data_IF_555362309325
#
_entry.id   IF_555362309325
#
_cell.length_a   1.000
_cell.length_b   1.000
_cell.length_c   1.000
_cell.angle_alpha   90.00
_cell.angle_beta   90.00
_cell.angle_gamma   90.00
#
_symmetry.space_group_name_H-M   'P 1'
#
loop_
_entity.id
_entity.type
_entity.pdbx_description
1 polymer ?
#
# COMPACT_ATOMS: atom_id res chain seq x y z
N UNK A 1 -0.57 45.80 0.07
CA UNK A 1 0.09 44.52 -0.26
C UNK A 1 0.20 44.94 -1.70
N UNK A 2 0.79 44.06 -2.27
CA UNK A 2 1.07 43.83 -3.96
C UNK A 2 0.17 43.00 -4.43
N UNK A 3 -0.49 42.92 -5.63
CA UNK A 3 -1.56 42.04 -5.89
C UNK A 3 -1.01 40.65 -5.94
N UNK A 4 0.24 40.82 -6.03
CA UNK A 4 0.96 39.08 -5.54
C UNK A 4 0.78 38.56 -4.56
N UNK A 5 1.44 39.23 -3.58
CA UNK A 5 1.28 38.82 -2.37
C UNK A 5 -0.15 38.78 -2.00
N UNK A 6 -0.88 39.26 -2.29
CA UNK A 6 -2.87 39.26 -2.01
C UNK A 6 -2.82 37.96 -2.11
N UNK A 7 -2.59 37.18 -3.56
CA UNK A 7 -2.70 36.11 -4.67
C UNK A 7 -2.13 34.70 -4.01
N UNK A 8 -0.67 35.32 -3.28
CA UNK A 8 -0.35 34.01 -2.60
C UNK A 8 -0.97 33.77 -1.41
N UNK A 9 -0.75 34.89 -0.53
CA UNK A 9 -1.45 34.77 0.69
C UNK A 9 -3.29 34.01 0.74
N UNK A 10 -4.13 34.24 -0.38
CA UNK A 10 -5.24 33.51 -0.37
C UNK A 10 -4.79 32.49 -0.76
N UNK A 11 -3.90 31.86 -1.21
CA UNK A 11 -3.91 30.59 -2.18
C UNK A 11 -3.31 29.55 -1.05
N UNK A 12 -2.48 30.49 -0.22
CA UNK A 12 -1.88 30.05 1.14
C UNK A 12 -2.92 29.60 2.17
N UNK A 13 -4.21 30.40 2.43
CA UNK A 13 -5.14 30.26 3.56
C UNK A 13 -5.92 29.18 2.91
N UNK A 14 -6.38 28.88 1.42
CA UNK A 14 -7.41 28.22 0.82
C UNK A 14 -6.48 26.70 0.57
N UNK A 15 -5.28 26.70 0.83
CA UNK A 15 -4.49 25.28 1.07
C UNK A 15 -4.60 24.93 2.11
N UNK A 16 -4.57 25.50 3.24
CA UNK A 16 -4.61 25.74 4.50
C UNK A 16 -6.04 24.41 5.15
N UNK A 17 -6.87 25.23 4.31
CA UNK A 17 -8.27 25.23 5.00
C UNK A 17 -8.92 23.80 3.93
N UNK A 18 -8.49 23.19 3.24
CA UNK A 18 -8.49 22.45 2.35
C UNK A 18 -7.67 21.06 2.59
N UNK A 19 -6.19 21.16 3.41
CA UNK A 19 -5.72 20.44 3.57
C UNK A 19 -6.53 19.27 4.55
N UNK A 20 -7.33 19.13 5.44
CA UNK A 20 -7.95 17.99 6.05
C UNK A 20 -8.68 17.67 5.55
N UNK A 21 -9.31 18.03 4.14
CA UNK A 21 -10.25 17.35 3.26
C UNK A 21 -9.34 16.41 2.67
N UNK A 22 -7.44 16.93 1.77
CA UNK A 22 -7.01 16.23 1.06
C UNK A 22 -6.40 15.15 2.29
N UNK A 23 -5.96 15.35 3.18
CA UNK A 23 -5.86 14.13 3.93
C UNK A 23 -6.92 13.08 3.95
N UNK A 24 -8.00 13.43 4.15
CA UNK A 24 -9.12 12.54 4.63
C UNK A 24 -9.23 11.50 3.21
N UNK A 25 -9.47 12.19 1.94
CA UNK A 25 -9.70 11.45 0.55
C UNK A 25 -8.51 10.93 0.18
N UNK A 26 -7.67 11.50 0.12
CA UNK A 26 -5.91 11.22 -0.92
C UNK A 26 -4.93 10.67 0.03
N UNK A 27 -5.00 11.24 1.63
CA UNK A 27 -3.73 10.80 2.54
C UNK A 27 -2.67 11.38 2.32
N UNK A 28 -2.46 12.67 1.03
CA UNK A 28 -1.04 13.10 0.63
C UNK A 28 -1.66 14.15 0.39
N UNK A 29 -0.50 15.12 0.36
CA UNK A 29 -0.48 16.83 -0.37
C UNK A 29 1.05 16.91 -0.91
N UNK A 30 0.52 17.63 -1.85
CA UNK A 30 1.56 18.36 -2.65
C UNK A 30 1.88 19.80 -2.13
N UNK A 31 3.01 19.67 -1.75
CA UNK A 31 3.35 21.25 -1.58
C UNK A 31 3.76 21.97 -2.66
N UNK A 32 4.46 22.34 -3.95
CA UNK A 32 3.96 22.64 -4.85
C UNK A 32 3.28 22.92 -6.12
N UNK A 33 1.88 22.33 -5.21
CA UNK A 33 0.29 22.59 -5.81
C UNK A 33 0.09 23.83 -5.40
N UNK A 34 0.91 24.67 -4.03
CA UNK A 34 0.59 26.15 -3.77
C UNK A 34 0.95 26.97 -4.50
N UNK A 35 2.19 26.74 -5.10
CA UNK A 35 3.06 27.53 -6.04
C UNK A 35 1.91 27.48 -7.84
N UNK A 36 2.29 26.43 -7.84
CA UNK A 36 1.58 26.11 -9.29
C UNK A 36 -0.45 26.73 -9.48
N UNK A 37 -1.24 26.55 -8.41
CA UNK A 37 -2.23 27.22 -8.27
C UNK A 37 -2.21 28.68 -8.21
N UNK A 38 -0.93 29.39 -7.55
CA UNK A 38 -0.90 30.83 -7.04
C UNK A 38 -0.76 31.20 -9.33
N UNK A 39 0.73 30.75 -9.16
CA UNK A 39 0.70 30.90 -10.86
C UNK A 39 -0.58 30.74 -11.87
N UNK A 40 -0.87 29.37 -11.80
CA UNK A 40 -2.06 29.03 -12.79
C UNK A 40 -3.53 29.51 -13.00
N UNK A 41 -3.61 30.04 -11.39
CA UNK A 41 -4.85 31.01 -11.03
C UNK A 41 -4.22 32.46 -12.21
N UNK A 42 -3.25 33.09 -12.10
CA UNK A 42 -3.08 34.33 -12.59
C UNK A 42 -3.22 33.87 -14.38
N UNK A 43 -2.77 32.76 -15.12
CA UNK A 43 -3.00 32.56 -16.41
C UNK A 43 -3.95 31.96 -16.65
N UNK A 44 -4.75 31.62 -15.95
CA UNK A 44 -6.01 31.51 -16.47
C UNK A 44 -6.86 32.17 -16.23
N UNK A 45 -6.97 33.20 -15.23
CA UNK A 45 -7.81 34.43 -14.78
C UNK A 45 -7.91 35.44 -16.14
N UNK A 46 -5.95 35.97 -16.07
CA UNK A 46 -5.71 36.79 -17.34
C UNK A 46 -5.66 36.30 -18.66
N UNK A 47 -5.43 35.13 -19.16
CA UNK A 47 -5.18 34.67 -20.17
C UNK A 47 -6.25 33.78 -20.90
N UNK A 48 -6.75 32.83 -20.00
CA UNK A 48 -7.43 31.74 -20.94
C UNK A 48 -8.50 31.50 -20.74
N UNK A 49 -9.14 32.04 -19.59
CA UNK A 49 -10.23 32.20 -19.86
C UNK A 49 -11.02 33.31 -20.65
N UNK A 50 -10.52 34.48 -21.04
CA UNK A 50 -11.07 35.66 -21.99
C UNK A 50 -10.63 34.80 -23.33
N UNK A 51 -9.39 33.84 -23.81
CA UNK A 51 -9.08 33.33 -24.85
C UNK A 51 -10.42 32.59 -25.60
N UNK A 52 -10.56 31.80 -24.08
CA UNK A 52 -11.75 30.52 -24.36
C UNK A 52 -13.31 30.92 -24.55
N UNK A 53 -13.40 32.41 -23.81
CA UNK A 53 -14.89 32.79 -23.99
C UNK A 53 -14.89 33.82 -25.12
N UNK A 54 -13.99 34.53 -25.73
CA UNK A 54 -13.85 34.90 -27.11
C UNK A 54 -14.13 33.98 -27.72
N UNK A 55 -13.58 32.64 -27.87
CA UNK A 55 -13.39 31.74 -28.62
C UNK A 55 -14.68 30.80 -28.63
N UNK A 56 -15.12 30.86 -27.37
CA UNK A 56 -16.94 30.18 -27.48
C UNK A 56 -17.92 31.31 -28.46
N UNK A 57 -17.82 32.21 -27.78
CA UNK A 57 -18.43 33.67 -28.54
C UNK A 57 -18.39 33.41 -29.98
N UNK A 58 -17.26 33.49 -30.27
CA UNK A 58 -17.00 33.92 -32.01
C UNK A 58 -17.06 32.10 -32.67
N UNK A 59 -17.61 30.73 -31.99
CA UNK A 59 -16.48 29.43 -32.53
C UNK A 59 -18.19 29.44 -33.06
N UNK A 60 -17.99 28.73 -34.36
CA UNK A 60 -18.72 27.72 -35.23
C UNK A 60 -17.87 26.03 -34.82
N UNK A 61 -18.12 25.23 -35.20
CA UNK A 61 -17.62 23.47 -35.16
C UNK A 61 -16.37 23.29 -35.58
N UNK A 62 -15.95 24.47 -36.51
CA UNK A 62 -14.74 23.97 -37.52
C UNK A 62 -13.46 24.22 -36.54
N UNK A 63 -13.94 26.12 -35.59
CA UNK A 63 -12.79 26.24 -34.87
C UNK A 63 -12.39 25.74 -33.97
N UNK A 64 -12.79 24.52 -32.97
CA UNK A 64 -12.55 23.51 -31.99
C UNK A 64 -11.63 22.90 -32.45
N UNK A 65 -11.18 22.27 -33.91
CA UNK A 65 -10.30 21.40 -33.75
C UNK A 65 -8.96 22.38 -34.05
N UNK A 66 -8.50 23.97 -34.11
CA UNK A 66 -7.70 24.57 -33.85
C UNK A 66 -7.10 24.87 -32.67
N UNK A 67 -7.58 24.58 -31.53
CA UNK A 67 -7.51 24.57 -30.43
C UNK A 67 -7.01 23.96 -29.39
N UNK A 68 -6.86 22.09 -30.01
CA UNK A 68 -6.16 20.75 -29.91
C UNK A 68 -4.80 21.32 -29.57
N UNK A 69 -4.35 21.77 -30.43
CA UNK A 69 -2.93 22.40 -30.03
C UNK A 69 -2.18 22.68 -28.53
N UNK A 70 -3.14 23.99 -28.47
CA UNK A 70 -2.80 24.57 -27.20
C UNK A 70 -3.26 23.63 -26.02
N UNK A 71 -4.31 22.64 -26.22
CA UNK A 71 -4.60 22.04 -25.07
C UNK A 71 -3.69 20.79 -24.89
N UNK A 72 -2.64 20.14 -25.78
CA UNK A 72 -1.72 19.18 -26.58
C UNK A 72 -0.39 19.72 -25.72
N UNK A 73 -0.19 21.32 -25.45
CA UNK A 73 0.78 21.68 -25.58
C UNK A 73 0.95 22.26 -24.06
N UNK A 74 -0.41 22.60 -22.99
CA UNK A 74 -0.60 22.50 -22.24
C UNK A 74 -0.33 21.15 -21.26
N UNK A 75 -0.54 20.25 -21.79
CA UNK A 75 -0.57 18.91 -21.38
C UNK A 75 0.79 18.20 -21.42
N UNK A 76 1.40 18.69 -22.43
CA UNK A 76 3.32 18.63 -22.75
C UNK A 76 3.72 19.17 -21.18
N UNK A 77 3.02 20.20 -21.10
CA UNK A 77 3.74 21.44 -20.13
C UNK A 77 3.83 20.79 -18.53
N UNK A 78 2.43 20.33 -18.64
CA UNK A 78 2.24 19.98 -17.18
C UNK A 78 2.72 18.51 -16.84
N UNK A 79 2.93 17.47 -17.56
CA UNK A 79 3.61 17.04 -17.70
C UNK A 79 5.30 16.61 -17.60
N UNK A 80 5.42 17.92 -18.24
CA UNK A 80 7.20 18.14 -18.09
C UNK A 80 7.31 18.68 -16.72
N UNK A 81 6.63 19.91 -16.03
CA UNK A 81 6.19 20.00 -14.43
C UNK A 81 6.47 19.22 -13.78
N UNK A 82 5.58 18.03 -14.02
CA UNK A 82 5.17 17.25 -12.57
C UNK A 82 6.96 16.17 -12.90
N UNK A 83 7.37 16.06 -14.05
CA UNK A 83 8.74 15.52 -13.99
C UNK A 83 9.57 15.82 -13.06
N UNK A 84 9.72 17.37 -12.61
CA UNK A 84 10.39 18.15 -11.66
C UNK A 84 9.58 18.10 -10.43
N UNK A 85 8.73 17.72 -10.31
CA UNK A 85 7.95 17.85 -8.75
C UNK A 85 8.10 16.34 -8.12
N UNK A 86 8.22 16.56 -6.87
CA UNK A 86 9.40 15.52 -7.00
C UNK A 86 7.93 14.58 -5.65
N UNK A 87 7.74 13.24 -5.47
CA UNK A 87 6.69 12.54 -4.66
C UNK A 87 5.68 13.70 -3.68
N UNK A 88 4.49 13.24 -3.53
CA UNK A 88 3.68 13.89 -2.80
C UNK A 88 4.06 13.28 -1.36
N UNK A 89 3.85 14.52 -0.30
CA UNK A 89 4.48 14.19 1.26
C UNK A 89 2.86 13.01 1.59
N UNK A 90 3.44 11.98 2.39
CA UNK A 90 2.05 11.34 2.81
C UNK A 90 2.26 11.51 4.26
N UNK A 91 0.72 11.53 4.25
CA UNK A 91 0.32 12.35 5.33
C UNK A 91 -0.99 11.30 6.29
N UNK A 92 -0.94 10.56 6.07
CA UNK A 92 -2.24 9.42 6.27
C UNK A 92 -3.73 9.99 6.02
N UNK A 93 -4.58 9.01 6.25
CA UNK A 93 -6.12 9.38 6.64
C UNK A 93 -6.44 9.21 8.06
N UNK A 94 -7.09 10.72 8.10
CA UNK A 94 -7.59 10.59 9.62
C UNK A 94 -8.54 9.79 9.83
N UNK A 95 -8.83 9.56 11.10
CA UNK A 95 -10.17 9.27 11.67
C UNK A 95 -11.11 10.48 11.58
N UNK A 96 -12.59 9.88 11.61
CA UNK A 96 -13.84 10.89 11.73
C UNK A 96 -13.62 12.01 12.65
N UNK A 97 -13.34 11.48 13.87
CA UNK A 97 -12.78 12.29 14.85
C UNK A 97 -11.41 13.11 14.97
N UNK A 98 -10.67 12.45 14.47
CA UNK A 98 -9.25 13.36 14.24
C UNK A 98 -9.83 14.48 12.82
N UNK A 99 -10.68 14.18 12.19
CA UNK A 99 -10.79 14.63 10.65
C UNK A 99 -11.67 16.32 11.55
N UNK A 100 -12.80 15.79 12.79
CA UNK A 100 -13.52 17.02 13.32
C UNK A 100 -12.51 17.86 13.70
N UNK A 101 -11.35 17.03 14.93
CA UNK A 101 -10.44 18.02 15.78
C UNK A 101 -10.03 19.17 14.84
N UNK A 102 -9.14 18.51 13.56
CA UNK A 102 -8.35 19.14 12.74
C UNK A 102 -9.74 20.50 11.81
N UNK A 103 -10.92 20.27 11.76
CA UNK A 103 -11.60 21.39 10.97
C UNK A 103 -12.00 22.47 12.50
N UNK A 104 -12.17 21.32 13.76
CA UNK A 104 -12.57 22.60 15.05
C UNK A 104 -11.15 23.98 15.15
N UNK A 105 -9.78 23.28 15.21
CA UNK A 105 -8.77 23.53 15.51
C UNK A 105 -8.58 24.94 13.73
N UNK A 106 -9.14 24.64 12.69
CA UNK A 106 -9.07 25.39 11.84
C UNK A 106 -10.02 26.55 11.76
N UNK A 107 -11.15 26.40 12.31
CA UNK A 107 -12.60 27.20 12.66
C UNK A 107 -11.57 28.00 13.98
N UNK A 108 -11.17 27.98 15.06
CA UNK A 108 -10.78 28.41 15.94
C UNK A 108 -9.37 29.63 15.34
N UNK A 109 -8.76 28.53 14.76
CA UNK A 109 -7.66 29.51 13.82
C UNK A 109 -8.01 30.72 12.99
N UNK A 110 -9.01 30.74 12.32
CA UNK A 110 -9.91 31.93 11.95
C UNK A 110 -10.23 32.65 13.19
N UNK A 111 -10.74 32.71 13.98
CA UNK A 111 -11.36 33.20 14.59
C UNK A 111 -10.51 33.97 15.46
N UNK A 112 -9.39 33.61 16.10
CA UNK A 112 -7.85 33.82 16.57
C UNK A 112 -7.26 34.45 15.77
N UNK A 113 -6.69 34.44 14.78
CA UNK A 113 -6.30 34.73 13.76
C UNK A 113 -5.31 36.05 14.09
N UNK A 114 -5.97 37.18 14.70
CA UNK A 114 -5.46 38.74 15.22
C UNK A 114 -4.83 38.52 16.38
N UNK A 115 -4.88 37.60 16.80
CA UNK A 115 -3.91 37.02 18.26
C UNK A 115 -2.58 36.42 18.32
N UNK A 116 -1.28 36.62 17.99
CA UNK A 116 -0.47 35.94 17.33
C UNK A 116 -0.35 35.30 18.88
N UNK A 117 -0.35 34.95 19.95
CA UNK A 117 -0.28 34.36 20.73
C UNK A 117 -1.51 32.14 20.83
N UNK A 118 -2.76 32.46 20.24
CA UNK A 118 -3.39 31.73 20.11
C UNK A 118 -2.97 31.37 18.71
N UNK A 119 -2.88 31.98 17.95
CA UNK A 119 -2.69 31.41 16.40
C UNK A 119 -1.54 30.77 16.45
N UNK A 120 -0.26 31.01 17.23
CA UNK A 120 0.90 30.00 17.49
C UNK A 120 0.59 28.49 17.79
N UNK A 121 0.13 28.51 19.61
CA UNK A 121 -0.64 27.99 20.06
C UNK A 121 -1.76 26.53 18.71
N UNK A 122 -2.70 26.93 18.18
CA UNK A 122 -3.26 26.70 17.29
C UNK A 122 -2.57 25.89 16.09
N UNK A 123 -1.86 26.37 15.49
CA UNK A 123 -0.94 26.17 14.68
C UNK A 123 -0.36 24.87 15.13
N UNK A 124 0.69 24.82 15.88
CA UNK A 124 1.15 23.71 16.86
C UNK A 124 0.34 22.37 17.06
N UNK A 125 -1.06 22.74 17.74
CA UNK A 125 -2.01 21.71 17.70
C UNK A 125 -2.12 21.55 16.44
N UNK A 126 -2.28 21.97 15.35
CA UNK A 126 -3.13 21.17 14.16
C UNK A 126 -1.44 20.11 13.51
N UNK A 127 -0.49 20.73 13.87
CA UNK A 127 0.96 20.02 13.18
C UNK A 127 1.04 18.81 13.70
N UNK A 128 0.32 18.83 15.08
CA UNK A 128 0.67 17.91 16.54
C UNK A 128 -0.66 16.62 15.90
N UNK A 129 -2.21 17.44 15.83
CA UNK A 129 -2.97 16.42 15.07
C UNK A 129 -1.90 15.84 13.63
N UNK A 130 -1.68 16.40 12.78
CA UNK A 130 -1.09 15.50 11.80
C UNK A 130 -0.08 14.76 12.07
N UNK A 131 1.20 15.08 13.03
CA UNK A 131 1.93 13.59 13.38
C UNK A 131 0.94 12.67 14.22
N UNK A 132 0.18 13.15 14.75
CA UNK A 132 -0.67 11.89 14.81
C UNK A 132 -1.27 10.82 13.82
N UNK A 133 -1.89 11.85 12.86
CA UNK A 133 -2.64 11.31 11.61
C UNK A 133 -1.48 10.07 11.27
N UNK A 134 -0.29 10.82 11.08
CA UNK A 134 0.66 9.83 10.37
C UNK A 134 1.35 8.97 10.83
N UNK A 135 1.54 8.76 12.17
CA UNK A 135 2.11 8.00 13.27
C UNK A 135 1.58 7.60 14.28
N UNK A 136 0.35 6.49 13.71
CA UNK A 136 -0.89 6.12 14.88
C UNK A 136 -0.15 4.99 16.04
N UNK A 137 -0.60 5.06 17.19
CA UNK A 137 -0.13 4.29 18.45
C UNK A 137 -0.39 2.75 18.46
N UNK A 138 -0.54 2.16 17.19
CA UNK A 138 -0.99 0.98 17.44
C UNK A 138 -0.27 0.16 16.21
N UNK A 139 0.07 -1.27 16.57
CA UNK A 139 0.75 -1.96 16.05
C UNK A 139 -0.37 -2.66 15.30
N UNK A 140 -0.43 -3.20 14.05
CA UNK A 140 -1.30 -3.63 12.93
C UNK A 140 -0.50 -5.05 12.16
N UNK A 141 -1.49 -5.74 11.97
CA UNK A 141 -1.05 -6.48 11.20
C UNK A 141 -2.73 -6.96 9.98
N UNK A 142 -2.17 -6.68 8.75
CA UNK A 142 -2.75 -6.46 7.62
C UNK A 142 -2.87 -7.31 6.23
N UNK A 143 -3.62 -8.18 5.94
CA UNK A 143 -3.60 -8.87 4.64
C UNK A 143 -4.54 -7.94 3.38
N UNK A 144 -3.79 -6.79 2.87
CA UNK A 144 -4.17 -6.06 2.10
C UNK A 144 -5.09 -6.64 0.82
N UNK A 145 -6.20 -6.33 0.05
CA UNK A 145 -6.95 -6.71 -0.69
C UNK A 145 -6.47 -5.76 -2.20
N UNK A 146 -5.44 -6.99 -2.63
CA UNK A 146 -4.73 -6.50 -3.92
C UNK A 146 -5.31 -7.40 -5.52
N UNK A 147 -6.46 -8.23 -4.65
CA UNK A 147 -7.61 -8.66 -5.85
C UNK A 147 -6.70 -10.03 -5.62
N UNK A 148 -6.16 -10.65 -7.41
CA UNK A 148 -5.20 -11.93 -7.04
C UNK A 148 -4.06 -11.95 -6.26
N UNK A 149 -3.40 -12.36 -5.76
CA UNK A 149 -2.12 -12.28 -5.21
C UNK A 149 -1.90 -11.60 -3.74
N UNK A 150 -0.71 -11.48 -3.38
CA UNK A 150 -0.47 -11.91 -1.62
C UNK A 150 -0.10 -10.11 -1.77
N UNK A 151 -0.59 -9.44 -0.48
CA UNK A 151 0.27 -8.26 -0.02
C UNK A 151 -0.32 -8.08 1.44
N UNK A 152 1.19 -8.16 2.31
CA UNK A 152 0.42 -8.54 3.81
C UNK A 152 1.23 -6.88 4.83
N UNK A 153 0.76 -6.27 5.07
CA UNK A 153 1.45 -4.82 5.66
C UNK A 153 1.20 -5.43 7.38
N UNK A 154 2.80 -5.17 7.51
CA UNK A 154 2.94 -4.95 9.35
C UNK A 154 3.65 -3.83 9.69
N UNK A 155 2.87 -2.97 11.24
CA UNK A 155 3.20 -1.68 11.36
C UNK A 155 3.60 -1.92 12.91
N UNK A 156 4.79 -1.65 13.23
CA UNK A 156 4.84 -1.64 14.64
C UNK A 156 4.00 -0.15 15.43
N UNK A 157 4.09 0.43 16.55
CA UNK A 157 3.80 1.68 17.27
C UNK A 157 5.06 2.38 17.09
N UNK A 158 6.25 1.77 17.09
CA UNK A 158 7.26 2.81 16.52
C UNK A 158 7.48 3.31 15.24
N UNK A 159 6.56 2.28 14.56
CA UNK A 159 6.95 3.19 12.67
C UNK A 159 7.57 1.70 12.60
N UNK A 160 8.05 0.81 12.86
CA UNK A 160 8.62 0.01 12.09
C UNK A 160 7.75 -0.54 10.93
N UNK A 161 8.39 -1.22 9.86
CA UNK A 161 7.24 -1.42 8.70
C UNK A 161 7.66 -2.56 8.03
N UNK A 162 7.11 -3.95 7.42
CA UNK A 162 7.35 -4.93 6.99
C UNK A 162 6.10 -4.68 5.99
N UNK A 163 6.28 -5.01 5.01
CA UNK A 163 5.47 -5.62 3.52
C UNK A 163 6.36 -7.23 2.79
N UNK A 164 5.27 -7.60 2.97
CA UNK A 164 5.85 -8.92 2.50
C UNK A 164 4.61 -9.34 1.45
N UNK A 165 5.02 -9.46 -0.16
CA UNK A 165 4.98 -9.54 -1.58
C UNK A 165 4.23 -8.25 -1.50
N UNK A 166 3.74 -8.06 -2.97
CA UNK A 166 2.89 -6.59 -3.64
C UNK A 166 1.77 -6.79 -4.38
N UNK A 167 1.58 -7.61 -4.55
CA UNK A 167 0.43 -8.68 -5.48
C UNK A 167 1.15 -8.42 -6.67
N UNK A 168 0.09 -8.35 -8.18
CA UNK A 168 0.65 -7.77 -9.20
C UNK A 168 -0.25 -8.44 -9.86
N UNK A 169 -0.43 -7.90 -11.66
CA UNK A 169 -1.61 -8.73 -11.97
C UNK A 169 -1.03 -9.43 -13.41
N UNK A 170 -1.26 -10.88 -13.21
CA UNK A 170 -0.74 -11.63 -14.21
C UNK A 170 -2.16 -11.29 -15.80
N UNK A 171 -1.28 -10.44 -16.80
CA UNK A 171 -1.72 -10.14 -17.71
C UNK A 171 -1.71 -11.14 -18.98
N UNK A 172 -2.41 -11.76 -19.24
CA UNK A 172 -2.82 -12.53 -20.56
C UNK A 172 -2.74 -12.47 -21.53
N UNK A 173 -2.29 -12.68 -22.55
CA UNK A 173 -2.69 -12.28 -23.66
C UNK A 173 -1.48 -10.98 -25.08
N UNK A 174 -1.60 -11.19 -26.04
CA UNK A 174 -1.24 -10.07 -27.07
C UNK A 174 -1.97 -9.31 -26.39
N UNK A 175 -1.60 -7.82 -26.34
CA UNK A 175 -2.47 -6.78 -26.53
C UNK A 175 -1.73 -5.50 -26.97
N UNK A 176 -2.73 -4.48 -28.01
CA UNK A 176 -3.17 -3.91 -28.63
C UNK A 176 -1.57 -2.70 -27.83
N UNK A 177 -0.90 -1.99 -28.67
CA UNK A 177 -0.48 -0.76 -28.19
C UNK A 177 -1.16 -0.22 -27.14
N UNK A 178 -2.34 0.62 -27.96
CA UNK A 178 -3.24 1.60 -27.34
C UNK A 178 -4.07 0.96 -26.27
N UNK A 179 -3.77 -0.26 -26.19
CA UNK A 179 -4.34 -0.98 -24.69
C UNK A 179 -3.55 -0.77 -23.44
N UNK A 180 -1.74 -0.67 -24.00
CA UNK A 180 -0.78 -0.50 -22.74
C UNK A 180 -0.51 0.37 -22.29
N UNK A 181 -0.96 1.33 -23.13
CA UNK A 181 -1.23 3.20 -22.82
C UNK A 181 -2.23 3.34 -22.03
N UNK A 182 -2.89 2.97 -20.94
CA UNK A 182 -3.89 3.02 -20.06
C UNK A 182 -3.91 2.11 -18.71
N UNK A 183 -2.91 1.46 -19.00
CA UNK A 183 -2.74 0.37 -17.65
C UNK A 183 -2.53 1.09 -16.35
N UNK A 184 -3.05 1.49 -15.42
CA UNK A 184 -2.33 1.74 -13.83
C UNK A 184 -2.35 0.52 -13.15
N UNK A 185 -1.27 0.38 -12.99
CA UNK A 185 -0.85 -0.77 -11.86
C UNK A 185 -1.85 -1.78 -11.39
N UNK A 186 -2.23 -2.81 -10.71
CA UNK A 186 -2.83 -3.58 -9.45
C UNK A 186 -2.71 -1.90 -8.24
N UNK A 187 -1.12 -1.96 -8.08
CA UNK A 187 -1.19 -1.36 -6.98
C UNK A 187 -0.89 -0.07 -6.79
N UNK A 188 -1.34 0.81 -8.04
CA UNK A 188 -2.09 1.81 -7.80
C UNK A 188 -3.28 2.31 -7.32
N UNK A 189 -4.43 1.03 -7.39
CA UNK A 189 -5.44 1.40 -7.49
C UNK A 189 -5.51 0.44 -5.67
N UNK A 190 -4.82 -0.16 -5.51
CA UNK A 190 -5.31 -0.92 -4.43
C UNK A 190 -3.66 -0.51 -3.27
N UNK A 191 -2.95 -1.28 -3.35
CA UNK A 191 -1.28 -1.39 -2.13
C UNK A 191 -0.83 0.09 -1.87
N UNK A 192 -0.93 1.20 -2.94
CA UNK A 192 -0.65 2.07 -2.99
C UNK A 192 -1.23 3.30 -2.16
N UNK A 193 -2.64 3.65 -2.33
CA UNK A 193 -3.19 4.11 -1.37
C UNK A 193 -3.46 3.64 -0.19
N UNK A 194 -3.90 2.57 -0.25
CA UNK A 194 -3.64 1.54 1.45
C UNK A 194 -2.50 2.50 2.10
N UNK A 195 -1.73 1.99 1.84
CA UNK A 195 -0.21 2.47 2.36
C UNK A 195 -0.28 3.95 2.43
N UNK A 196 -0.57 4.57 1.70
CA UNK A 196 -0.52 6.37 1.65
C UNK A 196 -1.71 6.85 2.95
N UNK A 197 -2.34 5.86 2.70
CA UNK A 197 -4.05 6.39 3.66
C UNK A 197 -3.17 5.76 5.29
N UNK A 198 -2.56 4.77 5.24
CA UNK A 198 -2.03 4.27 6.65
C UNK A 198 -0.49 5.63 6.87
N UNK A 199 -0.22 6.13 6.18
CA UNK A 199 0.74 7.26 6.69
C UNK A 199 2.29 6.77 6.28
N UNK A 200 2.50 5.51 5.64
CA UNK A 200 3.70 5.23 5.39
C UNK A 200 4.82 5.82 4.25
N UNK A 201 5.60 6.18 4.52
CA UNK A 201 6.25 6.75 3.60
C UNK A 201 7.96 5.84 3.56
N UNK A 202 7.94 4.97 4.18
CA UNK A 202 9.45 4.32 3.88
C UNK A 202 9.03 2.21 3.92
N UNK A 203 9.66 1.83 3.93
CA UNK A 203 9.40 0.25 4.06
C UNK A 203 10.36 -0.26 4.78
N UNK A 204 10.20 -0.50 6.01
CA UNK A 204 11.78 -1.04 6.52
C UNK A 204 12.53 -2.19 5.81
N UNK A 205 11.20 -3.51 5.73
CA UNK A 205 11.92 -4.75 5.28
C UNK A 205 10.63 -5.02 3.99
N UNK A 206 10.92 -5.00 2.74
CA UNK A 206 9.89 -5.64 1.39
C UNK A 206 10.72 -7.25 1.67
N UNK A 207 9.42 -8.39 2.11
CA UNK A 207 9.84 -9.59 2.01
C UNK A 207 9.59 -9.49 0.76
N UNK A 208 9.90 -10.48 -0.30
CA UNK A 208 8.97 -10.91 -1.63
C UNK A 208 9.13 -12.65 -1.47
N UNK A 209 8.07 -13.25 -0.77
CA UNK A 209 7.96 -14.88 -0.90
C UNK A 209 8.55 -15.85 -1.49
N UNK A 210 8.05 -15.80 -3.45
CA UNK A 210 8.95 -16.10 -4.37
C UNK A 210 8.68 -15.11 -5.40
N UNK A 211 8.76 -15.74 -7.07
CA UNK A 211 9.06 -14.86 -7.85
C UNK A 211 7.70 -14.80 -8.66
N UNK A 212 6.77 -15.35 -8.61
CA UNK A 212 5.90 -15.02 -9.27
C UNK A 212 4.64 -13.82 -9.38
N UNK A 213 4.55 -13.60 -10.20
CA UNK A 213 3.40 -12.39 -10.94
C UNK A 213 2.74 -11.91 -9.70
N UNK A 214 1.77 -12.48 -9.38
CA UNK A 214 1.04 -12.12 -8.66
C UNK A 214 1.06 -12.07 -6.78
N UNK A 215 2.76 -12.12 -6.99
CA UNK A 215 3.65 -11.41 -5.55
C UNK A 215 3.98 -10.90 -5.89
N UNK A 216 4.81 -10.09 -7.26
CA UNK A 216 6.21 -9.56 -7.28
C UNK A 216 6.23 -8.74 -8.22
N UNK A 217 4.56 -8.65 -9.25
CA UNK A 217 4.19 -8.53 -10.28
C UNK A 217 4.41 -6.23 -10.20
N UNK A 218 3.73 -5.80 -9.24
CA UNK A 218 3.67 -4.92 -8.84
C UNK A 218 5.41 -3.57 -8.15
N UNK A 219 6.24 -4.20 -8.20
CA UNK A 219 7.14 -4.24 -7.44
C UNK A 219 8.01 -2.80 -7.76
N UNK A 220 8.05 -2.64 -8.78
CA UNK A 220 8.86 -0.90 -9.61
C UNK A 220 7.98 -0.55 -9.33
N UNK A 221 6.39 -0.11 -9.02
CA UNK A 221 5.48 0.60 -8.83
C UNK A 221 5.58 1.20 -7.47
N UNK A 222 5.65 -0.42 -6.68
CA UNK A 222 5.84 0.34 -5.00
C UNK A 222 7.09 0.91 -4.93
N UNK A 223 8.25 0.57 -5.46
CA UNK A 223 9.51 1.16 -5.21
C UNK A 223 9.67 2.53 -5.49
N UNK A 224 8.97 3.29 -6.87
CA UNK A 224 8.75 4.37 -7.40
C UNK A 224 8.10 5.20 -6.15
N UNK A 225 7.28 4.69 -5.31
CA UNK A 225 6.59 5.57 -4.31
C UNK A 225 6.86 5.59 -3.03
N UNK A 226 7.46 4.44 -2.63
CA UNK A 226 7.54 4.07 -1.42
C UNK A 226 9.50 4.51 -1.26
N UNK A 227 10.11 4.74 -0.05
CA UNK A 227 11.24 4.45 0.43
C UNK A 227 11.59 2.93 0.64
N UNK A 228 11.99 1.96 0.19
CA UNK A 228 12.62 0.73 0.81
C UNK A 228 13.78 1.17 0.88
N UNK A 229 14.13 0.63 2.62
CA UNK A 229 15.28 0.47 2.98
C UNK A 229 16.17 -1.09 2.66
N UNK A 230 15.71 -1.95 2.75
CA UNK A 230 15.89 -3.12 1.82
C UNK A 230 15.07 -4.32 1.31
N UNK A 231 15.30 -5.01 0.44
CA UNK A 231 14.37 -6.07 -0.80
C UNK A 231 15.11 -7.81 0.21
N UNK A 232 14.34 -8.30 1.04
CA UNK A 232 14.40 -9.62 1.93
C UNK A 232 13.90 -10.79 0.92
N UNK A 233 14.54 -11.65 0.08
CA UNK A 233 14.03 -12.52 -0.67
C UNK A 233 14.94 -13.67 -0.65
N UNK A 234 14.57 -14.95 -1.25
CA UNK A 234 14.97 -16.11 -0.83
C UNK A 234 16.51 -16.16 -2.12
N UNK A 235 17.26 -17.35 -1.46
CA UNK A 235 18.21 -17.57 -2.11
C UNK A 235 18.16 -18.57 -3.71
N UNK A 236 17.08 -18.93 -3.55
CA UNK A 236 16.47 -19.79 -4.87
C UNK A 236 15.80 -18.46 -5.90
N UNK A 237 15.32 -17.17 -5.16
CA UNK A 237 14.80 -16.44 -6.66
C UNK A 237 15.85 -15.88 -7.42
N UNK A 238 17.40 -15.79 -6.78
CA UNK A 238 17.96 -15.17 -7.19
C UNK A 238 18.60 -15.90 -8.48
N UNK A 239 18.30 -17.40 -8.80
CA UNK A 239 18.66 -18.03 -9.79
C UNK A 239 18.05 -17.75 -10.78
N UNK A 240 16.73 -16.77 -11.00
CA UNK A 240 16.10 -16.70 -11.81
C UNK A 240 16.83 -15.12 -12.55
N UNK A 241 17.35 -15.29 -13.68
CA UNK A 241 18.17 -13.88 -13.98
C UNK A 241 17.12 -12.78 -14.43
N UNK A 242 15.91 -13.08 -15.01
CA UNK A 242 14.76 -11.95 -15.01
C UNK A 242 14.52 -10.89 -13.93
N UNK A 243 14.28 -12.23 -12.48
CA UNK A 243 14.21 -11.11 -11.37
C UNK A 243 15.27 -10.97 -10.75
N UNK A 244 16.46 -10.83 -11.26
CA UNK A 244 17.45 -10.33 -10.54
C UNK A 244 17.92 -9.07 -11.43
N UNK A 245 17.66 -9.04 -12.80
CA UNK A 245 17.94 -7.98 -13.37
C UNK A 245 16.66 -6.64 -12.94
N UNK A 246 15.76 -7.24 -12.77
CA UNK A 246 14.60 -6.56 -11.56
C UNK A 246 14.99 -6.00 -10.63
N UNK A 247 15.78 -6.60 -9.44
CA UNK A 247 16.28 -6.31 -8.46
C UNK A 247 17.66 -5.06 -8.62
N UNK A 248 18.13 -5.08 -9.99
CA UNK A 248 19.49 -4.92 -9.92
C UNK A 248 18.97 -3.04 -10.09
N UNK A 249 18.02 -2.63 -11.63
CA UNK A 249 17.17 -1.53 -11.59
C UNK A 249 16.54 -0.72 -10.54
N UNK A 250 16.29 -1.53 -9.43
CA UNK A 250 15.66 -0.71 -8.35
C UNK A 250 16.89 -0.15 -7.92
N UNK A 251 18.37 -0.75 -7.58
CA UNK A 251 19.25 0.33 -6.56
C UNK A 251 19.02 0.14 -5.16
N UNK A 252 18.21 -1.30 -4.96
CA UNK A 252 17.99 -0.71 -3.24
C UNK A 252 18.95 -2.43 -2.49
N UNK A 253 19.40 -2.39 -1.30
CA UNK A 253 19.80 -3.25 -0.79
C UNK A 253 19.41 -4.56 -0.78
N UNK A 254 19.87 -5.82 -0.98
CA UNK A 254 19.14 -7.07 -1.40
C UNK A 254 19.39 -7.84 -0.26
N UNK A 255 18.61 -8.52 0.58
CA UNK A 255 19.46 -9.62 1.58
C UNK A 255 18.86 -10.83 1.81
N UNK A 256 19.15 -11.90 1.38
CA UNK A 256 18.71 -13.04 1.37
C UNK A 256 18.30 -13.69 2.80
N UNK A 257 17.29 -14.49 2.73
CA UNK A 257 16.74 -15.00 3.69
C UNK A 257 16.59 -16.59 3.65
N UNK A 258 16.95 -17.45 4.97
CA UNK A 258 16.73 -18.86 5.00
C UNK A 258 16.10 -18.76 6.70
N UNK A 259 15.93 -20.15 6.35
CA UNK A 259 15.59 -20.77 7.89
C UNK A 259 16.42 -20.32 9.02
N UNK A 260 15.98 -19.78 9.77
CA UNK A 260 16.83 -19.22 11.16
C UNK A 260 16.92 -18.05 11.72
N UNK A 261 16.71 -17.33 10.11
CA UNK A 261 17.17 -15.50 10.20
C UNK A 261 15.68 -14.83 10.80
N UNK A 262 15.67 -14.13 11.14
CA UNK A 262 15.02 -13.17 12.13
C UNK A 262 14.79 -11.42 11.56
N UNK A 263 13.45 -11.13 11.36
CA UNK A 263 13.35 -9.54 10.97
C UNK A 263 12.68 -9.04 12.67
N UNK A 264 13.26 -8.03 12.80
CA UNK A 264 12.22 -7.83 14.14
C UNK A 264 10.86 -6.62 13.61
N UNK A 265 10.04 -7.24 14.66
CA UNK A 265 8.40 -6.39 14.32
C UNK A 265 8.03 -6.39 15.85
N UNK A 266 7.32 -5.44 16.01
CA UNK A 266 6.36 -5.10 17.62
C UNK A 266 6.72 -5.35 19.00
N UNK A 267 8.37 -5.12 19.21
CA UNK A 267 9.13 -5.91 19.99
C UNK A 267 8.84 -7.25 20.26
N UNK A 268 9.06 -8.22 19.20
CA UNK A 268 9.18 -9.35 18.89
C UNK A 268 10.14 -9.46 17.72
N UNK A 269 10.00 -10.86 17.05
CA UNK A 269 10.27 -10.95 15.80
C UNK A 269 9.29 -11.89 14.71
N UNK A 270 9.64 -11.92 14.00
CA UNK A 270 9.01 -13.06 13.03
C UNK A 270 10.47 -13.96 12.49
N UNK A 271 10.58 -14.85 12.42
CA UNK A 271 10.90 -15.98 12.38
C UNK A 271 11.01 -16.62 10.92
N UNK A 272 12.02 -16.59 10.40
CA UNK A 272 12.25 -17.57 8.92
C UNK A 272 12.35 -18.81 9.20
N UNK A 273 10.99 -19.38 8.50
CA UNK A 273 11.14 -20.86 9.23
C UNK A 273 11.48 -21.90 7.83
N UNK A 274 11.42 -20.84 6.73
CA UNK A 274 11.39 -21.87 5.62
C UNK A 274 11.52 -20.75 4.38
N UNK A 275 12.50 -20.92 3.07
CA UNK A 275 13.70 -22.21 3.04
C UNK A 275 14.63 -22.40 3.94
N UNK A 276 15.01 -24.11 3.66
CA UNK A 276 15.65 -24.56 4.68
C UNK A 276 17.18 -24.66 3.82
N UNK A 277 17.20 -24.81 1.91
CA UNK A 277 17.67 -25.26 0.86
C UNK A 277 17.56 -24.14 0.01
N UNK A 278 18.18 -24.44 -1.05
CA UNK A 278 18.50 -23.44 -2.47
C UNK A 278 17.60 -23.97 -3.22
N UNK A 279 16.41 -23.13 -3.03
CA UNK A 279 15.51 -24.02 -3.96
C UNK A 279 15.05 -22.96 -5.79
N UNK A 280 14.80 -23.05 -6.44
CA UNK A 280 13.94 -22.23 -7.70
C UNK A 280 13.29 -21.05 -8.05
N UNK A 281 13.06 -21.03 -6.59
CA UNK A 281 12.24 -19.47 -6.65
C UNK A 281 11.20 -19.09 -7.16
N UNK A 282 10.66 -20.95 -7.21
CA UNK A 282 9.02 -20.78 -7.29
C UNK A 282 8.24 -20.95 -5.96
N UNK A 283 7.11 -21.49 -6.30
CA UNK A 283 6.23 -21.76 -4.65
C UNK A 283 6.65 -22.61 -3.87
N UNK A 284 7.18 -23.86 -3.91
CA UNK A 284 7.93 -24.36 -2.95
C UNK A 284 9.40 -23.81 -2.51
N UNK A 285 9.67 -22.55 -2.84
CA UNK A 285 10.87 -21.70 -2.35
C UNK A 285 9.98 -20.68 -1.39
N UNK A 286 8.74 -20.12 -1.20
CA UNK A 286 8.30 -19.44 -0.55
C UNK A 286 9.15 -19.07 0.78
N UNK A 287 9.32 -18.22 1.36
CA UNK A 287 9.30 -17.62 2.47
C UNK A 287 8.57 -17.60 3.42
N UNK A 288 8.58 -18.49 4.44
CA UNK A 288 7.80 -19.14 5.38
C UNK A 288 7.81 -18.10 6.48
N UNK A 289 7.05 -17.07 7.50
CA UNK A 289 7.45 -16.48 8.45
C UNK A 289 6.15 -16.38 9.86
N UNK A 290 7.18 -16.99 10.53
CA UNK A 290 6.30 -17.04 12.10
C UNK A 290 6.66 -15.95 13.06
N UNK A 291 5.40 -15.89 13.81
CA UNK A 291 5.88 -14.46 14.48
C UNK A 291 4.73 -14.78 15.87
N UNK A 292 4.98 -14.43 17.62
CA UNK A 292 3.42 -13.84 18.14
C UNK A 292 3.43 -12.45 17.79
N UNK A 293 2.46 -12.15 17.30
CA UNK A 293 2.53 -10.60 16.94
C UNK A 293 0.85 -10.63 17.56
N UNK A 294 0.59 -8.95 18.08
CA UNK A 294 -0.61 -8.86 18.44
C UNK A 294 -1.28 -9.78 19.24
N UNK A 295 -0.71 -10.59 20.33
CA UNK A 295 -0.86 -11.56 21.47
C UNK A 295 -1.51 -13.03 21.01
N UNK A 296 -1.59 -13.39 19.33
CA UNK A 296 -1.51 -14.80 18.43
C UNK A 296 -0.12 -14.97 18.04
N UNK A 297 -0.37 -15.67 17.23
CA UNK A 297 0.54 -16.49 16.50
C UNK A 297 -0.03 -16.61 15.06
N UNK A 298 0.96 -16.09 14.52
CA UNK A 298 0.68 -15.84 13.03
C UNK A 298 1.76 -17.04 12.26
N UNK A 299 1.22 -17.34 10.64
CA UNK A 299 2.29 -18.13 10.24
C UNK A 299 1.75 -17.37 8.63
N UNK A 300 2.69 -16.89 7.97
CA UNK A 300 2.73 -16.50 6.52
C UNK A 300 3.63 -17.56 5.52
N UNK A 301 3.07 -18.02 4.65
CA UNK A 301 3.39 -19.28 4.27
C UNK A 301 3.60 -19.11 2.40
N UNK A 302 3.33 -17.45 2.24
CA UNK A 302 3.90 -17.33 0.73
C UNK A 302 2.81 -18.57 -0.07
N UNK A 303 3.21 -18.83 -1.04
CA UNK A 303 2.57 -19.77 -1.98
C UNK A 303 2.84 -21.39 -1.72
N UNK A 304 3.34 -21.57 -0.59
CA UNK A 304 4.39 -22.84 0.02
C UNK A 304 2.96 -24.03 -0.74
N UNK A 305 3.65 -24.86 -1.23
CA UNK A 305 2.74 -26.00 -1.29
C UNK A 305 3.43 -27.47 -0.35
N UNK A 306 2.05 -28.48 -0.79
CA UNK A 306 2.04 -30.17 0.06
C UNK A 306 3.46 -29.91 0.22
N UNK A 307 4.70 -30.39 -0.91
CA UNK A 307 5.93 -30.79 -0.40
C UNK A 307 6.61 -29.70 0.31
N UNK A 308 6.62 -28.35 0.24
CA UNK A 308 7.11 -27.42 1.23
C UNK A 308 6.44 -27.63 2.89
N UNK A 309 5.35 -27.78 2.75
CA UNK A 309 4.58 -28.17 4.02
C UNK A 309 4.86 -29.20 4.63
N UNK A 310 5.26 -30.61 3.73
CA UNK A 310 5.82 -31.26 4.43
C UNK A 310 7.45 -31.38 5.16
N UNK A 311 8.07 -30.64 4.12
CA UNK A 311 9.34 -30.37 4.10
C UNK A 311 9.22 -29.31 5.89
N UNK A 312 8.62 -28.31 5.95
CA UNK A 312 8.22 -27.21 6.79
C UNK A 312 7.50 -28.56 8.67
N UNK A 313 7.05 -29.55 8.16
CA UNK A 313 6.63 -30.57 9.26
C UNK A 313 7.56 -31.18 9.64
N UNK A 314 8.60 -31.86 8.89
CA UNK A 314 9.61 -32.43 9.49
C UNK A 314 10.91 -31.19 10.39
N UNK A 315 10.89 -30.41 9.42
CA UNK A 315 11.87 -29.49 10.25
C UNK A 315 11.71 -28.81 11.60
N UNK A 316 10.07 -28.80 11.51
CA UNK A 316 9.69 -27.66 12.91
C UNK A 316 8.48 -29.04 13.60
N UNK A 317 8.34 -30.43 14.16
CA UNK A 317 7.24 -30.88 14.21
C UNK A 317 6.28 -30.73 15.78
N UNK A 318 6.73 -29.41 16.34
CA UNK A 318 5.84 -29.10 17.64
C UNK A 318 5.36 -27.70 16.97
N UNK A 319 5.60 -27.07 15.63
CA UNK A 319 5.04 -25.87 15.31
C UNK A 319 3.34 -25.80 15.72
N UNK A 320 2.41 -24.96 16.16
CA UNK A 320 1.46 -24.06 16.18
C UNK A 320 1.57 -22.66 15.63
N UNK A 321 -0.10 -22.41 15.13
CA UNK A 321 -0.11 -21.31 14.44
C UNK A 321 -1.52 -21.00 14.87
N UNK A 322 -2.06 -19.84 15.31
CA UNK A 322 -3.28 -19.44 15.92
C UNK A 322 -3.67 -18.97 14.61
N UNK A 323 -2.98 -18.43 13.77
CA UNK A 323 -3.17 -17.73 12.30
C UNK A 323 -2.65 -17.97 11.31
N UNK A 324 -3.56 -18.72 10.41
CA UNK A 324 -2.26 -18.93 9.68
C UNK A 324 -3.38 -18.19 7.95
N UNK A 325 -1.90 -17.66 7.06
CA UNK A 325 -2.52 -17.35 5.73
C UNK A 325 -2.50 -18.65 4.92
N UNK A 326 -3.65 -19.13 4.10
CA UNK A 326 -3.76 -20.18 3.71
C UNK A 326 -2.40 -20.25 2.18
N UNK A 327 -2.06 -21.22 2.44
CA UNK A 327 -0.80 -21.57 1.06
C UNK A 327 -1.55 -21.33 -0.17
N UNK A 328 -0.89 -20.47 -1.36
CA UNK A 328 -0.98 -20.15 -2.41
C UNK A 328 -2.41 -20.21 -2.81
N UNK A 329 -3.12 -18.91 -2.25
CA UNK A 329 -4.77 -18.50 -2.04
C UNK A 329 -5.17 -19.33 -2.20
N UNK A 330 -5.57 -20.64 -1.20
CA UNK A 330 -6.27 -21.75 -0.74
C UNK A 330 -6.47 -22.66 -1.80
N UNK A 331 -5.03 -23.10 -2.53
CA UNK A 331 -5.35 -23.86 -3.83
C UNK A 331 -5.34 -25.13 -3.13
N UNK A 332 -5.90 -26.17 -4.53
CA UNK A 332 -5.97 -27.36 -3.80
C UNK A 332 -4.44 -28.55 -3.53
N UNK A 333 -3.40 -27.77 -3.83
CA UNK A 333 -1.91 -28.56 -3.45
C UNK A 333 -1.60 -27.87 -2.58
N UNK A 334 -2.18 -26.73 -1.62
CA UNK A 334 -1.97 -26.48 -0.51
C UNK A 334 -2.72 -26.75 0.82
N UNK A 335 -2.29 -26.23 2.07
CA UNK A 335 -2.98 -26.37 3.25
C UNK A 335 -3.53 -27.46 3.23
N UNK A 336 -2.71 -28.76 3.66
CA UNK A 336 -3.07 -30.11 3.35
C UNK A 336 -3.62 -30.46 5.02
N UNK A 337 -4.30 -31.42 4.87
CA UNK A 337 -4.42 -32.18 5.85
C UNK A 337 -3.93 -32.60 7.35
N UNK A 338 -2.65 -33.09 7.06
CA UNK A 338 -1.59 -33.39 7.91
C UNK A 338 -0.70 -31.77 8.45
N UNK A 339 -1.20 -30.72 7.43
CA UNK A 339 -0.66 -29.18 8.00
C UNK A 339 -1.04 -28.81 8.62
N UNK A 340 -2.58 -29.07 8.60
CA UNK A 340 -3.66 -28.23 9.16
C UNK A 340 -3.60 -28.99 10.60
N UNK A 341 -3.63 -30.04 10.52
CA UNK A 341 -3.66 -31.36 11.95
C UNK A 341 -2.85 -31.19 13.26
N UNK A 342 -1.70 -30.57 11.97
CA UNK A 342 -0.32 -30.23 13.05
C UNK A 342 -0.55 -28.61 13.59
N UNK A 343 -0.69 -28.00 12.75
CA UNK A 343 -0.82 -26.01 12.82
C UNK A 343 -1.70 -26.28 13.78
N UNK A 344 -2.74 -26.52 14.10
CA UNK A 344 -4.19 -26.47 14.69
C UNK A 344 -4.56 -24.66 14.84
N UNK A 345 -4.70 -24.00 13.44
CA UNK A 345 -4.86 -23.13 13.81
C UNK A 345 -6.82 -22.74 13.70
N UNK A 346 -6.42 -21.38 14.44
CA UNK A 346 -7.97 -20.98 14.51
C UNK A 346 -9.04 -20.60 13.91
N UNK A 347 -7.81 -19.96 12.83
CA UNK A 347 -8.59 -18.82 11.92
C UNK A 347 -7.14 -19.22 10.92
N UNK A 348 -7.67 -19.22 9.01
CA UNK A 348 -7.41 -19.35 7.98
C UNK A 348 -7.65 -17.91 7.31
N UNK A 349 -6.58 -17.25 6.78
CA UNK A 349 -6.57 -15.50 6.36
C UNK A 349 -6.22 -16.24 4.43
N UNK A 350 -7.17 -16.17 3.63
CA UNK A 350 -7.11 -16.37 2.25
C UNK A 350 -7.08 -14.53 1.18
N UNK A 351 -5.80 -15.24 0.42
CA UNK A 351 -5.56 -13.85 -0.28
C UNK A 351 -6.36 -14.65 -1.35
N UNK A 352 -7.33 -13.55 -2.38
CA UNK A 352 -8.06 -14.00 -3.17
C UNK A 352 -8.15 -12.85 -4.55
N UNK A 353 -8.37 -12.73 -5.19
CA UNK A 353 -9.28 -11.61 -6.07
C UNK A 353 -10.97 -12.12 -6.52
N UNK A 354 -11.68 -11.45 -6.21
CA UNK A 354 -13.23 -11.98 -6.51
C UNK A 354 -12.75 -12.16 -8.80
N UNK A 355 -13.77 -13.53 -8.65
CA UNK A 355 -14.21 -13.78 -9.88
C UNK A 355 -12.67 -14.24 -10.57
N UNK A 356 -11.86 -14.63 -9.71
CA UNK A 356 -10.32 -15.18 -10.30
C UNK A 356 -10.65 -16.00 -10.91
N UNK A 357 -9.22 -16.17 -11.58
CA UNK A 357 -10.06 -17.28 -12.86
C UNK A 357 -8.77 -18.83 -12.44
N UNK A 358 -8.02 -18.68 -11.55
CA UNK A 358 -7.67 -19.97 -10.70
C UNK A 358 -8.73 -20.66 -9.70
N UNK A 359 -9.98 -19.95 -9.79
CA UNK A 359 -11.03 -20.40 -8.90
C UNK A 359 -10.45 -20.61 -7.31
N UNK A 360 -9.46 -19.46 -6.77
CA UNK A 360 -9.00 -19.88 -5.61
C UNK A 360 -10.12 -19.03 -4.85
N UNK A 361 -10.24 -19.51 -3.76
CA UNK A 361 -9.65 -20.43 -2.69
C UNK A 361 -10.60 -21.87 -3.57
N UNK A 362 -10.15 -22.91 -3.38
CA UNK A 362 -10.48 -23.99 -3.95
C UNK A 362 -11.26 -24.94 -3.21
N UNK A 363 -12.68 -25.70 -3.48
CA UNK A 363 -13.83 -25.61 -2.73
C UNK A 363 -13.17 -27.02 -1.62
N UNK A 364 -12.40 -27.86 -2.37
CA UNK A 364 -11.46 -28.70 -1.47
C UNK A 364 -10.73 -28.29 -0.19
N UNK A 365 -10.45 -27.57 -0.34
CA UNK A 365 -9.43 -26.61 0.39
C UNK A 365 -10.61 -25.76 1.81
N UNK A 366 -11.62 -25.17 1.25
CA UNK A 366 -12.70 -24.90 2.25
C UNK A 366 -12.82 -25.86 2.70
N UNK A 367 -13.44 -27.08 2.18
CA UNK A 367 -13.85 -28.00 3.42
C UNK A 367 -12.99 -28.91 4.09
N UNK A 368 -11.86 -28.92 3.85
CA UNK A 368 -10.75 -29.32 5.02
C UNK A 368 -10.47 -28.32 5.71
N UNK A 369 -10.42 -26.86 5.67
CA UNK A 369 -11.15 -25.86 6.55
C UNK A 369 -11.89 -25.94 7.86
N UNK A 370 -13.22 -26.72 6.89
CA UNK A 370 -14.38 -26.25 7.50
C UNK A 370 -14.71 -27.99 8.84
N UNK A 371 -13.83 -29.07 8.14
CA UNK A 371 -13.74 -29.57 9.05
C UNK A 371 -13.18 -29.69 10.04
N UNK A 372 -12.25 -29.08 10.15
CA UNK A 372 -11.54 -28.94 11.27
C UNK A 372 -12.01 -27.33 12.01
N UNK A 373 -13.08 -27.06 12.17
CA UNK A 373 -13.81 -25.84 12.34
C UNK A 373 -13.53 -24.70 12.51
N UNK A 374 -12.06 -24.15 11.22
CA UNK A 374 -11.15 -23.59 11.17
C UNK A 374 -11.43 -22.27 10.47
N UNK A 375 -12.05 -21.44 11.41
CA UNK A 375 -12.70 -19.99 10.74
C UNK A 375 -12.10 -19.15 9.56
N UNK A 376 -12.74 -19.00 8.46
CA UNK A 376 -11.88 -18.53 6.96
C UNK A 376 -12.28 -16.93 6.68
N UNK A 377 -11.36 -15.98 6.60
CA UNK A 377 -11.53 -14.62 6.20
C UNK A 377 -10.97 -14.83 4.92
N UNK A 378 -11.67 -13.80 3.97
CA UNK A 378 -11.15 -14.02 2.74
C UNK A 378 -11.34 -12.65 1.99
N UNK A 379 -10.64 -11.95 1.43
CA UNK A 379 -10.15 -10.62 0.95
C UNK A 379 -11.01 -10.41 -0.25
N UNK A 380 -11.41 -11.55 -1.00
CA UNK A 380 -12.33 -11.31 -1.88
C UNK A 380 -13.79 -11.03 -1.36
N UNK A 381 -14.12 -11.65 -0.22
CA UNK A 381 -15.87 -11.07 0.39
C UNK A 381 -15.73 -9.84 1.80
N UNK A 382 -14.37 -10.17 2.02
CA UNK A 382 -14.07 -9.12 3.63
C UNK A 382 -13.25 -7.83 2.82
N UNK A 383 -12.88 -7.60 2.10
CA UNK A 383 -11.79 -6.67 1.62
C UNK A 383 -10.85 -6.86 2.27
N UNK A 384 -9.86 -6.07 2.48
CA UNK A 384 -8.84 -5.86 3.46
C UNK A 384 -8.81 -6.14 5.07
N UNK A 385 -8.36 -7.57 5.41
CA UNK A 385 -8.61 -8.13 6.98
C UNK A 385 -7.34 -7.60 7.67
N UNK A 386 -7.61 -6.67 8.42
CA UNK A 386 -7.06 -5.92 9.85
C UNK A 386 -7.02 -6.01 11.19
N UNK A 387 -5.65 -6.56 11.67
CA UNK A 387 -5.81 -6.96 12.95
C UNK A 387 -5.30 -5.20 13.85
N UNK A 388 -5.31 -5.09 15.08
CA UNK A 388 -4.71 -4.17 15.75
C UNK A 388 -5.03 -4.51 17.17
N UNK A 389 -3.87 -3.88 17.53
CA UNK A 389 -3.83 -3.50 19.00
C UNK A 389 -4.73 -2.56 19.20
N UNK A 390 -5.66 -2.52 19.88
CA UNK A 390 -6.42 -1.24 21.27
C UNK A 390 -5.58 -1.28 22.33
N UNK A 391 -4.91 0.14 22.37
CA UNK A 391 -4.57 0.37 24.06
C UNK A 391 -5.25 -0.38 25.37
N UNK A 392 -6.53 -0.67 25.06
CA UNK A 392 -7.67 -1.10 26.47
C UNK A 392 -7.97 -2.89 25.47
N UNK A 393 -7.51 -3.85 26.44
CA UNK A 393 -8.19 -4.94 26.10
C UNK A 393 -9.15 -5.66 24.98
N UNK A 394 -8.75 -6.02 23.89
CA UNK A 394 -9.99 -6.41 22.90
C UNK A 394 -9.71 -6.58 21.97
N UNK A 395 -9.09 -7.85 20.71
CA UNK A 395 -9.41 -7.50 19.80
C UNK A 395 -10.49 -7.17 18.93
N UNK A 396 -10.34 -6.14 18.22
CA UNK A 396 -11.47 -5.73 17.10
C UNK A 396 -11.54 -6.48 15.68
N UNK A 397 -12.43 -7.46 14.99
CA UNK A 397 -12.32 -8.11 14.01
C UNK A 397 -13.36 -6.53 13.28
N UNK A 398 -13.11 -6.26 12.15
CA UNK A 398 -13.89 -5.38 11.49
C UNK A 398 -15.50 -5.61 11.33
#
# INVERSE_FOLDING_TARGET
MSSLKKSICTSLVLSLGILPFLTYYYGTFQPVSLILTAMFSIVFDSFLLPVLTVFFALSGPVIFSQINPLFEWMETFLTWIQSWIGQPLILGKPSLFQFGLMIAVLVMLFDFWKKPQFRICLLMIFGLLMVWVKHPLTNEVTMVDVGQGDSIFLRSMKGDTILIDVGGKVTFGLKEKWQEASQTSNAEKTLIPYLQARGVSQIDHLVLTHTDTDHIGDLEEVAKRFKIKEICVSQGALTKPSFVKRLRTLKRPVRTLKAGDNLPMMGSKLQVLYPNKVGDGGNNDSIVLYGKLLGSSFLFTGDLEKEGEEELMASYPNLKAGILKAGHHGSKGSSSEAFLDQLQPSLALVSAGENNRYKHPNDETLERLKERHIKVLRTDQNGAIRFKTQLEHGYSFP
#
